data_IF_229759182837
#
_entry.id   IF_229759182837
#
_cell.length_a   1.000
_cell.length_b   1.000
_cell.length_c   1.000
_cell.angle_alpha   90.00
_cell.angle_beta   90.00
_cell.angle_gamma   90.00
#
_symmetry.space_group_name_H-M   'P 1'
#
loop_
_entity.id
_entity.type
_entity.pdbx_description
1 polymer ?
#
# COMPACT_ATOMS: atom_id res chain seq x y z
N UNK A 1 11.89 -6.85 12.06
CA UNK A 1 10.37 -7.28 11.50
C UNK A 1 9.90 -8.37 12.79
N UNK A 2 8.34 -8.34 12.81
CA UNK A 2 8.04 -9.72 13.59
C UNK A 2 6.42 -9.98 13.83
N UNK A 3 6.09 -10.91 13.64
CA UNK A 3 4.68 -11.57 13.10
C UNK A 3 4.17 -12.40 14.44
N UNK A 4 2.87 -12.08 14.20
CA UNK A 4 1.68 -12.72 15.35
C UNK A 4 1.32 -14.15 15.16
N UNK A 5 1.77 -14.26 14.00
CA UNK A 5 1.61 -15.57 13.84
C UNK A 5 3.24 -16.41 14.31
N UNK A 6 2.97 -17.21 15.21
CA UNK A 6 4.42 -17.75 15.37
C UNK A 6 5.31 -18.79 14.48
N UNK A 7 5.04 -19.62 13.55
CA UNK A 7 5.41 -19.72 13.15
C UNK A 7 6.34 -19.37 11.67
N UNK A 8 5.40 -17.98 11.19
CA UNK A 8 5.98 -17.26 10.23
C UNK A 8 7.18 -16.33 11.03
N UNK A 9 6.87 -15.99 12.72
CA UNK A 9 7.76 -14.87 13.45
C UNK A 9 9.08 -15.94 14.00
N UNK A 10 9.21 -17.65 13.80
CA UNK A 10 10.39 -17.96 13.94
C UNK A 10 11.47 -18.14 13.01
N UNK A 11 10.73 -17.72 11.41
CA UNK A 11 11.55 -17.68 10.04
C UNK A 11 12.24 -16.33 9.52
N UNK A 12 11.29 -14.96 10.51
CA UNK A 12 11.65 -13.76 9.70
C UNK A 12 13.54 -13.52 10.88
N UNK A 13 13.85 -14.13 11.48
CA UNK A 13 15.27 -13.81 11.73
C UNK A 13 16.15 -14.19 10.52
N UNK A 14 15.53 -15.31 9.59
CA UNK A 14 16.43 -15.53 8.46
C UNK A 14 16.61 -14.65 7.23
N UNK A 15 15.73 -13.59 7.68
CA UNK A 15 15.63 -12.41 6.38
C UNK A 15 16.46 -11.26 6.70
N UNK A 16 17.63 -11.65 8.02
CA UNK A 16 18.07 -10.38 8.26
C UNK A 16 19.74 -10.32 7.61
N UNK A 17 19.88 -9.13 7.15
CA UNK A 17 20.62 -9.07 6.03
C UNK A 17 20.39 -8.84 4.96
N UNK A 18 19.05 -9.35 4.37
CA UNK A 18 18.54 -8.58 3.17
C UNK A 18 18.55 -7.58 2.51
N UNK A 19 19.25 -7.76 1.41
CA UNK A 19 19.62 -6.27 0.58
C UNK A 19 18.23 -6.05 -0.25
N UNK A 20 18.35 -4.33 -0.04
CA UNK A 20 16.76 -4.04 -0.93
C UNK A 20 17.38 -2.68 -2.00
N UNK A 21 16.80 -2.75 -2.67
CA UNK A 21 16.97 -1.33 -3.57
C UNK A 21 15.64 -0.86 -3.93
N UNK A 22 15.33 0.47 -3.65
CA UNK A 22 14.13 1.08 -4.53
C UNK A 22 14.62 1.80 -5.57
N UNK A 23 13.88 1.76 -6.47
CA UNK A 23 13.84 2.98 -7.36
C UNK A 23 12.72 4.04 -7.33
N UNK A 24 13.59 5.43 -7.48
CA UNK A 24 11.65 6.49 -7.21
C UNK A 24 12.04 7.50 -8.11
N UNK A 25 10.97 7.68 -8.75
CA UNK A 25 10.73 8.60 -10.14
C UNK A 25 10.61 10.18 -9.30
N UNK A 26 9.83 11.22 -9.66
CA UNK A 26 9.44 12.48 -9.81
C UNK A 26 8.85 12.63 -8.58
N UNK A 27 9.38 13.09 -6.84
CA UNK A 27 8.35 13.44 -6.29
C UNK A 27 8.34 11.62 -5.18
N UNK A 28 9.85 11.23 -5.37
CA UNK A 28 9.95 10.30 -4.60
C UNK A 28 8.68 8.75 -4.75
N UNK A 29 8.39 9.18 -6.04
CA UNK A 29 7.23 8.28 -6.37
C UNK A 29 7.99 6.78 -6.56
N UNK A 30 7.47 5.93 -5.91
CA UNK A 30 8.39 4.30 -5.92
C UNK A 30 8.08 3.72 -7.38
N UNK A 31 8.74 3.25 -8.12
CA UNK A 31 8.77 2.30 -9.40
C UNK A 31 9.17 1.08 -9.75
N UNK A 32 10.39 0.67 -9.05
CA UNK A 32 10.36 -0.29 -8.51
C UNK A 32 11.32 -0.69 -7.36
N UNK A 33 11.14 -2.29 -6.57
CA UNK A 33 11.35 -2.82 -5.71
C UNK A 33 12.41 -3.87 -6.08
N UNK A 34 13.62 -4.16 -5.44
CA UNK A 34 14.17 -5.30 -5.62
C UNK A 34 14.77 -5.66 -4.18
N UNK A 35 15.01 -6.79 -4.30
CA UNK A 35 15.15 -7.83 -2.61
C UNK A 35 15.90 -8.60 -3.50
N UNK A 36 17.24 -8.81 -2.48
CA UNK A 36 18.18 -9.62 -2.25
C UNK A 36 18.15 -10.26 -1.19
N UNK A 37 17.05 -11.41 -0.44
CA UNK A 37 17.01 -11.55 0.76
C UNK A 37 17.94 -13.25 0.75
N UNK A 38 18.50 -13.39 1.52
CA UNK A 38 19.67 -14.73 2.36
C UNK A 38 19.33 -15.70 1.66
N UNK A 39 20.05 -17.17 1.22
CA UNK A 39 19.79 -17.77 0.48
C UNK A 39 19.25 -19.18 1.38
N UNK A 40 19.27 -18.66 3.06
CA UNK A 40 18.90 -19.66 4.10
C UNK A 40 17.04 -19.29 4.26
N UNK A 41 16.69 -18.28 3.70
CA UNK A 41 16.18 -17.64 3.75
C UNK A 41 14.43 -18.03 3.48
N UNK A 42 13.61 -18.84 3.88
CA UNK A 42 12.32 -19.60 3.74
C UNK A 42 10.93 -18.82 3.43
N UNK A 43 10.75 -19.47 2.18
CA UNK A 43 9.65 -18.52 1.12
C UNK A 43 9.08 -18.05 2.10
N UNK A 44 8.16 -18.79 2.92
CA UNK A 44 6.74 -17.61 3.32
C UNK A 44 7.56 -16.57 4.51
N UNK A 45 8.74 -16.88 4.87
CA UNK A 45 9.11 -15.38 5.70
C UNK A 45 9.87 -13.92 4.64
N UNK A 46 9.93 -14.51 2.91
CA UNK A 46 10.52 -13.90 1.99
C UNK A 46 9.01 -13.09 1.35
N UNK A 47 7.56 -14.07 0.95
CA UNK A 47 7.16 -13.34 0.55
C UNK A 47 6.07 -12.66 1.53
N UNK A 48 5.96 -13.00 3.28
CA UNK A 48 5.54 -11.76 4.09
C UNK A 48 6.66 -10.69 4.11
N UNK A 49 8.18 -10.34 3.79
CA UNK A 49 8.43 -9.34 3.65
C UNK A 49 7.99 -8.28 2.72
N UNK A 50 7.93 -9.14 1.31
CA UNK A 50 7.40 -8.75 -0.44
C UNK A 50 6.10 -7.94 -0.21
N UNK A 51 4.72 -9.08 1.22
CA UNK A 51 3.79 -8.32 0.69
C UNK A 51 3.82 -7.07 1.82
N UNK A 52 4.45 -6.57 2.56
CA UNK A 52 4.62 -5.99 3.86
C UNK A 52 5.68 -4.48 3.01
N UNK A 53 6.27 -4.80 2.17
CA UNK A 53 6.72 -3.79 1.23
C UNK A 53 5.95 -3.07 0.03
N UNK A 54 5.52 -4.45 -0.90
CA UNK A 54 4.32 -3.80 -1.56
C UNK A 54 3.14 -3.03 -0.42
N UNK A 55 3.13 -3.49 0.27
CA UNK A 55 1.73 -2.52 1.20
C UNK A 55 2.13 -1.19 1.16
N UNK A 56 3.60 -1.23 1.87
CA UNK A 56 4.32 0.25 2.41
C UNK A 56 4.63 0.96 0.95
N UNK A 57 4.67 0.62 -0.15
CA UNK A 57 4.77 1.25 -1.58
C UNK A 57 3.92 1.67 -2.40
N UNK A 58 2.28 1.00 -1.98
CA UNK A 58 0.85 1.26 -2.25
C UNK A 58 0.23 2.65 -1.44
N UNK A 59 0.93 2.54 -0.27
CA UNK A 59 0.24 3.34 0.50
C UNK A 59 1.40 4.71 0.83
N UNK A 60 2.61 4.89 0.03
CA UNK A 60 3.51 5.63 -0.10
C UNK A 60 2.89 7.22 -0.46
N UNK A 61 3.23 8.29 -0.52
CA UNK A 61 2.63 9.47 -0.99
C UNK A 61 3.78 10.02 -1.47
N UNK A 62 3.38 10.19 -3.07
CA UNK A 62 4.45 11.46 -3.84
C UNK A 62 3.96 12.62 -3.82
N UNK A 63 5.62 12.88 -3.35
CA UNK A 63 5.95 14.40 -3.27
C UNK A 63 5.28 15.74 -4.46
N UNK A 64 4.90 16.94 -4.35
CA UNK A 64 4.76 17.70 -5.64
C UNK A 64 6.37 17.80 -5.88
N UNK A 65 6.83 18.01 -7.34
CA UNK A 65 8.22 18.75 -8.23
C UNK A 65 8.30 19.79 -8.25
N UNK A 66 7.45 20.67 -7.70
CA UNK A 66 7.42 21.93 -7.14
C UNK A 66 7.49 22.74 -5.35
N UNK A 67 8.38 23.61 -5.79
CA UNK A 67 8.69 23.62 -3.74
C UNK A 67 7.01 23.77 -3.29
N UNK A 68 7.63 23.61 -1.71
CA UNK A 68 6.25 23.03 -0.92
C UNK A 68 6.67 23.91 0.42
N UNK A 69 5.68 24.20 1.04
CA UNK A 69 6.01 24.91 2.56
C UNK A 69 4.95 23.85 3.77
N UNK A 70 5.44 23.88 5.13
CA UNK A 70 4.23 23.59 5.93
C UNK A 70 2.75 24.66 5.28
N UNK A 71 1.55 23.64 5.17
CA UNK A 71 0.37 24.20 5.44
C UNK A 71 0.12 23.50 3.60
N UNK A 72 1.19 23.62 2.69
CA UNK A 72 0.77 23.15 1.30
C UNK A 72 -0.04 21.72 1.19
N UNK A 73 -0.70 21.82 0.10
CA UNK A 73 -1.83 20.79 -0.12
C UNK A 73 -1.46 20.31 -1.67
N UNK A 74 -1.76 18.89 -1.74
CA UNK A 74 -1.98 18.78 -3.14
C UNK A 74 -2.38 17.14 -3.14
N UNK A 75 -2.95 16.98 -4.48
CA UNK A 75 -3.84 15.75 -5.15
C UNK A 75 -3.01 15.30 -5.81
N UNK A 76 -2.76 13.40 -5.45
CA UNK A 76 -2.35 12.59 -6.39
C UNK A 76 -3.09 11.61 -6.58
N UNK A 77 -3.12 11.27 -7.80
CA UNK A 77 -3.78 9.90 -9.04
C UNK A 77 -2.85 8.64 -9.46
N UNK A 78 -3.00 7.45 -9.01
CA UNK A 78 -2.41 6.50 -9.64
C UNK A 78 -3.46 5.30 -9.37
N UNK A 79 -3.20 4.51 -10.74
CA UNK A 79 -3.68 3.15 -10.63
C UNK A 79 -3.11 2.11 -10.07
N UNK A 80 -3.84 1.23 -9.23
CA UNK A 80 -3.34 0.18 -8.21
C UNK A 80 -3.94 -1.32 -9.10
N UNK A 81 -3.37 -1.89 -9.26
CA UNK A 81 -3.27 -3.12 -10.61
C UNK A 81 -3.24 -4.15 -9.46
N UNK A 82 -4.29 -4.93 -8.56
CA UNK A 82 -4.62 -6.01 -8.16
C UNK A 82 -5.80 -6.94 -8.12
N UNK A 83 -6.29 -7.65 -7.61
CA UNK A 83 -7.65 -8.61 -7.83
C UNK A 83 -8.78 -7.42 -8.51
N UNK A 84 -8.81 -6.33 -8.02
CA UNK A 84 -9.64 -5.64 -8.32
C UNK A 84 -8.42 -4.16 -8.77
N UNK A 85 -8.85 -4.00 -10.11
CA UNK A 85 -7.68 -2.62 -10.61
C UNK A 85 -8.67 -1.42 -10.17
N UNK A 86 -7.99 -0.53 -9.63
CA UNK A 86 -8.93 0.65 -8.88
C UNK A 86 -7.73 2.21 -9.43
N UNK A 87 -8.39 3.30 -9.31
CA UNK A 87 -7.66 4.55 -9.59
C UNK A 87 -7.57 5.21 -8.16
N UNK A 88 -6.66 5.11 -7.21
CA UNK A 88 -6.86 5.58 -5.92
C UNK A 88 -6.35 7.47 -5.85
N UNK A 89 -7.37 7.78 -5.48
CA UNK A 89 -7.02 9.36 -5.79
C UNK A 89 -6.29 9.74 -4.03
N UNK A 90 -5.48 10.66 -3.65
CA UNK A 90 -5.03 10.88 -2.55
C UNK A 90 -5.06 12.89 -2.43
N UNK A 91 -5.54 13.19 -1.29
CA UNK A 91 -5.80 14.40 -0.77
C UNK A 91 -4.43 14.40 -0.26
N UNK A 92 -3.77 15.35 -0.06
CA UNK A 92 -2.58 15.06 1.11
C UNK A 92 -2.21 16.34 1.35
N UNK A 93 -1.74 16.87 2.90
CA UNK A 93 -1.11 18.24 3.01
C UNK A 93 -0.36 17.92 4.28
N UNK A 94 1.12 18.92 3.48
CA UNK A 94 1.92 18.79 4.70
C UNK A 94 1.73 19.57 5.85
N UNK A 95 2.35 18.92 7.04
CA UNK A 95 1.87 19.59 8.81
C UNK A 95 2.87 19.65 9.49
N UNK A 96 4.11 19.22 8.92
CA UNK A 96 5.30 19.61 9.70
C UNK A 96 6.60 19.05 8.72
N UNK A 97 7.31 19.84 9.07
CA UNK A 97 8.90 19.64 8.49
C UNK A 97 9.82 20.08 9.07
N UNK A 98 10.35 19.03 9.61
CA UNK A 98 11.75 19.29 10.37
C UNK A 98 13.00 18.64 9.75
N UNK A 99 13.96 19.52 9.39
CA UNK A 99 14.96 19.15 8.79
C UNK A 99 14.84 18.10 7.53
N UNK A 100 15.05 16.94 7.09
CA UNK A 100 14.84 15.89 6.52
C UNK A 100 13.11 15.20 6.57
N UNK A 101 12.70 15.44 7.56
CA UNK A 101 11.37 14.75 7.89
C UNK A 101 10.33 15.52 7.99
N UNK A 102 9.49 15.24 7.14
CA UNK A 102 7.89 15.84 6.67
C UNK A 102 6.46 14.94 7.38
N UNK A 103 6.23 15.51 8.00
CA UNK A 103 5.04 14.76 8.07
C UNK A 103 4.03 15.40 7.37
N UNK A 104 2.89 14.41 6.62
CA UNK A 104 2.17 14.51 6.27
C UNK A 104 0.88 13.97 6.40
N UNK A 105 -0.57 14.76 6.45
CA UNK A 105 -1.68 14.39 6.75
C UNK A 105 -2.12 13.69 5.44
N UNK A 106 -2.80 13.05 5.16
CA UNK A 106 -3.76 12.90 4.06
C UNK A 106 -5.28 11.88 4.08
N UNK A 107 -5.96 11.99 3.22
CA UNK A 107 -7.20 11.22 2.80
C UNK A 107 -7.11 10.78 1.60
N UNK A 108 -7.64 9.12 1.36
CA UNK A 108 -7.67 8.72 0.14
C UNK A 108 -9.14 7.65 -0.07
N UNK A 109 -9.73 7.83 -1.48
CA UNK A 109 -10.28 7.33 -2.04
C UNK A 109 -9.73 6.22 -3.19
N UNK A 110 -10.64 5.10 -3.22
CA UNK A 110 -10.41 4.38 -4.67
C UNK A 110 -11.80 4.08 -5.17
N UNK A 111 -11.41 3.81 -6.52
CA UNK A 111 -12.94 3.69 -7.63
C UNK A 111 -12.14 2.69 -8.40
N UNK A 112 -12.98 1.38 -8.49
CA UNK A 112 -12.45 0.56 -9.63
C UNK A 112 -12.86 1.11 -10.99
N UNK A 113 -11.64 1.01 -12.16
CA UNK A 113 -11.52 1.44 -12.89
C UNK A 113 -12.28 0.68 -14.58
N UNK A 114 -12.39 -0.68 -13.41
CA UNK A 114 -13.66 -1.56 -14.08
C UNK A 114 -14.36 -1.89 -13.05
N UNK A 115 -15.95 -2.87 -13.82
CA UNK A 115 -16.60 -3.72 -12.72
C UNK A 115 -15.80 -5.07 -12.67
N UNK A 116 -14.70 -5.91 -13.29
CA UNK A 116 -13.73 -6.69 -13.02
C UNK A 116 -13.44 -7.19 -11.82
N UNK A 117 -13.37 -8.21 -11.60
CA UNK A 117 -12.68 -8.74 -9.90
C UNK A 117 -11.87 -9.97 -10.25
N UNK A 118 -10.67 -10.41 -10.45
CA UNK A 118 -9.83 -11.52 -10.78
C UNK A 118 -10.03 -12.04 -9.38
N UNK A 119 -10.28 -13.17 -9.50
CA UNK A 119 -10.33 -13.98 -8.47
C UNK A 119 -8.63 -14.60 -8.26
N UNK A 120 -7.82 -14.30 -7.28
CA UNK A 120 -6.92 -14.84 -7.02
C UNK A 120 -7.04 -16.39 -7.12
N UNK A 121 -4.73 -17.10 -7.89
CA UNK A 121 -5.13 -18.25 -7.85
C UNK A 121 -5.52 -19.03 -8.86
N UNK A 122 -6.58 -18.07 -10.31
CA UNK A 122 -6.89 -18.53 -11.13
C UNK A 122 -7.64 -18.07 -12.17
N UNK A 123 -7.85 -18.31 -13.47
CA UNK A 123 -8.69 -17.13 -14.57
C UNK A 123 -10.26 -16.51 -14.69
N UNK A 124 -10.99 -17.18 -12.92
CA UNK A 124 -12.15 -16.62 -13.16
C UNK A 124 -12.12 -15.09 -12.93
N UNK A 125 -13.46 -14.88 -13.07
CA UNK A 125 -13.74 -13.77 -12.73
C UNK A 125 -15.03 -13.24 -11.92
N UNK A 126 -15.28 -12.40 -11.33
CA UNK A 126 -16.74 -11.39 -10.88
C UNK A 126 -16.91 -10.17 -11.17
N UNK A 127 -18.25 -9.94 -11.59
CA UNK A 127 -18.63 -8.50 -11.67
C UNK A 127 -18.92 -8.09 -10.11
N UNK A 128 -18.15 -6.88 -9.82
CA UNK A 128 -18.05 -5.77 -9.25
C UNK A 128 -19.34 -4.75 -9.29
N UNK A 129 -20.81 -5.00 -8.50
CA UNK A 129 -22.05 -4.34 -8.52
C UNK A 129 -21.61 -3.28 -7.41
N UNK A 130 -21.22 -3.39 -6.54
CA UNK A 130 -20.92 -2.15 -5.61
C UNK A 130 -19.38 -1.95 -5.18
N UNK A 131 -18.97 -1.21 -4.88
CA UNK A 131 -17.48 -1.17 -4.64
C UNK A 131 -17.36 0.37 -3.47
N UNK A 132 -16.80 0.27 -2.59
CA UNK A 132 -16.67 1.77 -1.65
C UNK A 132 -15.04 1.02 -1.18
N UNK A 133 -14.47 1.99 -1.18
CA UNK A 133 -13.17 2.34 -0.29
C UNK A 133 -12.56 3.62 -0.02
N UNK A 134 -12.30 4.01 0.70
CA UNK A 134 -11.90 4.68 1.83
C UNK A 134 -10.73 4.95 3.04
N UNK A 135 -9.47 6.02 2.91
CA UNK A 135 -8.81 5.52 3.92
C UNK A 135 -7.93 7.16 4.26
N UNK A 136 -7.28 6.92 5.25
CA UNK A 136 -6.24 8.02 5.78
C UNK A 136 -5.29 8.10 6.67
N UNK A 137 -4.92 9.12 7.16
CA UNK A 137 -4.03 8.99 8.05
C UNK A 137 -2.60 10.11 8.20
N UNK A 138 -1.64 9.19 8.76
CA UNK A 138 -0.74 10.67 8.68
C UNK A 138 1.30 9.84 8.24
N UNK A 139 1.75 9.99 7.55
CA UNK A 139 2.89 9.32 7.10
C UNK A 139 3.76 10.71 7.68
N UNK A 140 5.22 9.98 8.09
CA UNK A 140 6.57 11.00 7.92
C UNK A 140 7.43 10.00 6.66
N UNK A 141 7.98 10.88 6.25
CA UNK A 141 8.92 10.63 5.25
C UNK A 141 9.95 11.67 5.44
N UNK A 142 11.44 10.78 5.39
CA UNK A 142 12.77 11.02 5.27
C UNK A 142 13.00 11.05 4.38
N UNK A 143 13.77 12.24 3.73
CA UNK A 143 13.49 12.82 2.34
C UNK A 143 15.86 11.81 2.07
N UNK A 144 15.90 11.32 2.90
CA UNK A 144 17.05 10.72 2.87
C UNK A 144 16.47 9.11 2.56
N UNK A 145 15.44 8.59 2.74
CA UNK A 145 15.22 7.10 2.50
C UNK A 145 13.59 7.13 1.53
N UNK A 146 13.73 5.86 0.82
CA UNK A 146 12.56 6.04 -0.17
C UNK A 146 11.61 5.30 0.64
N UNK A 147 10.85 5.30 1.34
CA UNK A 147 9.96 4.55 2.26
C UNK A 147 9.66 5.59 3.09
N UNK A 148 8.27 5.19 3.98
CA UNK A 148 8.11 6.08 5.08
C UNK A 148 8.96 5.74 6.45
N UNK A 149 8.94 5.92 6.79
CA UNK A 149 9.43 5.73 8.24
C UNK A 149 8.85 6.27 9.47
N UNK A 150 7.55 6.32 9.48
CA UNK A 150 6.90 6.54 10.21
C UNK A 150 5.11 6.99 9.95
N UNK A 151 4.73 7.22 10.97
CA UNK A 151 2.51 7.65 11.20
C UNK A 151 2.22 6.33 11.21
N UNK A 152 0.91 6.33 10.22
CA UNK A 152 -0.38 5.37 11.06
C UNK A 152 -1.18 6.05 9.91
N UNK A 153 -1.80 4.82 9.09
CA UNK A 153 -2.65 5.15 8.38
C UNK A 153 -4.00 3.31 8.66
N UNK A 154 -5.40 3.89 8.10
CA UNK A 154 -6.40 2.75 8.27
C UNK A 154 -6.85 3.42 6.71
N UNK A 155 -7.20 2.17 6.07
CA UNK A 155 -8.21 1.79 4.77
C UNK A 155 -9.13 1.03 5.11
N UNK A 156 -10.34 1.00 5.39
CA UNK A 156 -11.98 0.56 4.80
C UNK A 156 -12.61 0.46 3.67
N UNK A 157 -13.09 -0.80 3.25
CA UNK A 157 -14.07 -0.83 2.28
C UNK A 157 -15.01 -1.77 2.01
N UNK A 158 -15.62 -1.87 1.65
CA UNK A 158 -16.47 -2.91 0.63
C UNK A 158 -16.89 -3.42 -1.05
N UNK A 159 -16.69 -4.48 -1.14
CA UNK A 159 -17.67 -4.89 -2.29
C UNK A 159 -18.64 -5.83 -2.54
N UNK A 160 -19.47 -5.85 -2.94
CA UNK A 160 -20.61 -6.60 -3.38
C UNK A 160 -19.91 -7.40 -4.95
N UNK A 161 -19.96 -8.41 -4.96
CA UNK A 161 -19.37 -9.30 -6.09
C UNK A 161 -20.17 -10.37 -7.00
N UNK A 162 -20.36 -10.28 -7.85
CA UNK A 162 -21.50 -11.18 -8.47
C UNK A 162 -21.23 -12.22 -9.66
N UNK A 163 -21.18 -13.61 -9.53
CA UNK A 163 -21.07 -14.31 -10.24
C UNK A 163 -22.21 -14.79 -11.58
N UNK A 164 -21.85 -16.28 -11.60
CA UNK A 164 -23.17 -16.38 -12.70
C UNK A 164 -24.54 -16.55 -12.43
N UNK A 165 -24.57 -16.74 -10.95
CA UNK A 165 -25.88 -16.48 -10.24
C UNK A 165 -26.01 -15.39 -9.22
N UNK A 166 -26.65 -14.18 -9.99
CA UNK A 166 -27.08 -12.89 -9.68
C UNK A 166 -27.71 -13.01 -8.34
N UNK A 167 -28.71 -14.30 -8.08
CA UNK A 167 -29.41 -14.38 -7.03
C UNK A 167 -28.44 -14.92 -5.59
N UNK A 168 -26.91 -14.68 -5.97
CA UNK A 168 -26.31 -15.03 -4.73
C UNK A 168 -24.95 -14.08 -4.70
N UNK A 169 -25.09 -12.28 -4.25
CA UNK A 169 -23.93 -11.97 -3.98
C UNK A 169 -23.35 -12.55 -3.43
N UNK A 170 -21.90 -12.08 -3.08
CA UNK A 170 -21.07 -11.99 -2.52
C UNK A 170 -20.45 -10.79 -1.74
N UNK A 171 -20.44 -10.27 -0.48
CA UNK A 171 -20.16 -9.20 0.24
C UNK A 171 -19.16 -9.12 0.83
N UNK A 172 -17.80 -9.17 0.57
CA UNK A 172 -16.74 -8.96 1.07
C UNK A 172 -16.09 -7.69 1.53
N UNK A 173 -15.71 -7.36 2.55
CA UNK A 173 -15.37 -6.41 3.57
C UNK A 173 -13.99 -6.48 3.86
N UNK A 174 -13.10 -4.81 3.56
CA UNK A 174 -11.96 -4.94 3.67
C UNK A 174 -11.33 -4.20 4.60
N UNK A 175 -10.17 -4.40 5.75
CA UNK A 175 -9.91 -3.35 6.53
C UNK A 175 -8.22 -3.67 6.36
N UNK A 176 -7.67 -2.72 6.41
CA UNK A 176 -6.04 -2.47 6.45
C UNK A 176 -5.76 -1.25 7.51
N UNK A 177 -4.60 -2.11 8.29
CA UNK A 177 -4.29 -0.68 9.16
C UNK A 177 -2.61 -0.72 9.29
N UNK A 178 -1.75 -0.05 8.80
CA UNK A 178 -0.15 0.58 8.81
C UNK A 178 0.10 1.50 9.94
N UNK A 179 0.95 1.05 10.67
CA UNK A 179 1.52 1.55 11.36
C UNK A 179 3.40 1.09 10.99
N UNK A 180 4.12 2.26 10.80
CA UNK A 180 5.32 2.29 10.66
C UNK A 180 6.50 2.68 11.62
N UNK A 181 7.11 2.42 12.47
CA UNK A 181 7.56 2.51 13.40
C UNK A 181 9.60 2.23 13.33
#
# INVERSE_FOLDING_TARGET
>A
MTSPDASLNGQLPAMAGTKAGLTTGPGLAPVALRLAPPEQAGEEARLAVEQSLVTALNTSIALPTEPIAVGARWRTERVISAAATVTQTIDARLSAWDGNRLTIQFSAEETPVNSVFAIPGGNDTLTISRFSSEGGGTVEVDLTRGLPVGGELTYTGARELVGADPSRPLVQKTGLTVTWR
#
